data_IF_318296965679
#
_entry.id   IF_318296965679
#
_cell.length_a   1.000
_cell.length_b   1.000
_cell.length_c   1.000
_cell.angle_alpha   90.00
_cell.angle_beta   90.00
_cell.angle_gamma   90.00
#
_symmetry.space_group_name_H-M   'P 1'
#
loop_
_entity.id
_entity.type
_entity.pdbx_description
1 polymer ?
#
# COMPACT_ATOMS: atom_id res chain seq x y z
N UNK A 1 14.57 -33.96 23.77
CA UNK A 1 13.28 -34.78 23.82
C UNK A 1 12.28 -34.56 22.92
N UNK A 2 11.85 -34.95 22.05
CA UNK A 2 10.40 -34.91 21.72
C UNK A 2 9.20 -35.68 21.66
N UNK A 3 9.00 -35.59 23.07
CA UNK A 3 7.98 -36.60 23.92
C UNK A 3 7.13 -35.71 24.21
N UNK A 4 5.46 -35.37 24.26
CA UNK A 4 5.22 -34.82 25.10
C UNK A 4 4.90 -35.18 26.31
N UNK A 5 5.05 -34.68 27.94
CA UNK A 5 5.04 -35.42 29.00
C UNK A 5 3.62 -36.03 29.40
N UNK A 6 2.49 -35.88 27.65
CA UNK A 6 1.47 -36.75 28.10
C UNK A 6 0.85 -37.63 27.22
N UNK A 7 2.19 -38.53 27.19
CA UNK A 7 2.14 -39.80 26.59
C UNK A 7 1.54 -40.77 27.06
N UNK A 8 0.42 -41.28 26.60
CA UNK A 8 -0.36 -42.28 27.47
C UNK A 8 -0.14 -43.01 26.61
N UNK A 9 0.38 -44.74 27.24
CA UNK A 9 -0.25 -46.17 27.43
C UNK A 9 -1.45 -46.50 26.44
N UNK A 10 -1.55 -46.87 25.24
CA UNK A 10 -2.80 -47.23 24.26
C UNK A 10 -2.56 -48.61 24.23
N UNK A 11 -3.84 -49.06 23.53
CA UNK A 11 -3.94 -50.52 23.06
C UNK A 11 -3.06 -50.70 21.72
N UNK A 12 -2.60 -51.63 21.25
CA UNK A 12 -1.71 -52.56 20.39
C UNK A 12 -2.25 -53.24 19.25
N UNK A 13 -3.76 -53.47 19.51
CA UNK A 13 -4.21 -54.46 18.28
C UNK A 13 -3.99 -55.95 19.17
N UNK A 14 -3.75 -56.07 20.23
CA UNK A 14 -4.04 -57.51 20.88
C UNK A 14 -4.61 -57.21 22.14
N UNK A 15 -6.04 -57.93 22.68
CA UNK A 15 -7.00 -57.37 23.55
C UNK A 15 -5.84 -57.36 25.06
N UNK A 16 -6.23 -56.76 25.79
CA UNK A 16 -5.30 -56.56 27.33
C UNK A 16 -3.84 -55.86 27.32
N UNK A 17 -3.70 -55.83 25.53
CA UNK A 17 -1.56 -55.17 25.75
C UNK A 17 -1.96 -53.88 25.41
N UNK A 18 -0.85 -53.21 25.86
CA UNK A 18 -0.64 -51.94 25.56
C UNK A 18 0.92 -51.65 25.11
N UNK A 19 0.78 -50.82 24.37
CA UNK A 19 1.80 -50.21 24.16
C UNK A 19 2.20 -48.53 24.55
N UNK A 20 3.59 -47.94 25.04
CA UNK A 20 3.88 -46.60 25.08
C UNK A 20 4.76 -46.27 24.20
N UNK A 21 4.68 -45.11 23.31
CA UNK A 21 6.05 -44.71 22.39
C UNK A 21 6.73 -43.82 23.21
N UNK A 22 8.06 -44.65 23.04
CA UNK A 22 8.91 -43.75 23.76
C UNK A 22 10.13 -43.27 22.64
N UNK A 23 10.05 -43.22 21.54
CA UNK A 23 11.20 -42.32 21.03
C UNK A 23 10.45 -42.79 19.13
N UNK A 24 10.75 -41.73 18.56
CA UNK A 24 10.94 -41.90 17.56
C UNK A 24 12.02 -41.74 16.64
N UNK A 25 12.88 -42.99 15.83
CA UNK A 25 14.00 -42.57 15.17
C UNK A 25 14.29 -42.41 13.73
N UNK A 26 14.89 -41.45 13.27
CA UNK A 26 14.89 -40.93 12.02
C UNK A 26 16.21 -41.42 11.31
N UNK A 27 16.42 -42.29 11.00
CA UNK A 27 17.86 -42.66 10.53
C UNK A 27 18.01 -42.50 8.98
N UNK A 28 19.23 -42.45 8.53
CA UNK A 28 19.85 -42.47 7.38
C UNK A 28 21.00 -43.62 7.23
N UNK A 29 20.36 -44.42 6.12
CA UNK A 29 21.80 -45.55 5.79
C UNK A 29 23.06 -44.42 4.69
N UNK A 30 24.17 -44.87 5.91
CA UNK A 30 25.74 -44.72 5.22
C UNK A 30 25.50 -45.15 4.06
N UNK A 31 25.18 -46.42 3.87
CA UNK A 31 25.40 -47.32 2.77
C UNK A 31 24.92 -48.49 2.86
N UNK A 32 25.14 -49.61 1.79
CA UNK A 32 23.70 -50.63 1.83
C UNK A 32 24.35 -52.06 2.80
N UNK A 33 25.32 -51.25 3.82
CA UNK A 33 25.49 -52.33 5.01
C UNK A 33 24.47 -53.01 5.69
N UNK A 34 24.28 -53.60 6.44
CA UNK A 34 23.34 -54.14 6.97
C UNK A 34 23.66 -53.81 8.49
N UNK A 35 22.89 -52.77 9.23
CA UNK A 35 22.85 -52.22 10.55
C UNK A 35 21.91 -53.03 11.78
N UNK A 36 22.29 -52.77 12.78
CA UNK A 36 21.51 -53.17 14.17
C UNK A 36 20.95 -52.23 14.91
N UNK A 37 20.16 -51.90 15.54
CA UNK A 37 19.09 -51.47 16.85
C UNK A 37 20.02 -52.57 18.07
N UNK A 38 20.56 -51.93 19.06
CA UNK A 38 20.82 -52.79 19.62
C UNK A 38 20.00 -53.54 21.00
N UNK A 39 20.12 -54.18 21.66
CA UNK A 39 19.14 -54.44 22.81
C UNK A 39 18.81 -53.41 23.86
N UNK A 40 17.90 -53.47 23.84
CA UNK A 40 17.69 -51.98 25.56
C UNK A 40 17.48 -53.15 26.37
N UNK A 41 17.80 -52.47 27.68
CA UNK A 41 17.61 -52.90 29.10
C UNK A 41 17.00 -52.08 29.77
N UNK A 42 15.54 -52.67 30.14
CA UNK A 42 15.00 -52.18 31.38
C UNK A 42 14.12 -53.11 32.82
N UNK A 43 14.49 -52.64 33.79
CA UNK A 43 14.18 -52.99 34.64
C UNK A 43 12.51 -52.73 35.13
N UNK A 44 11.81 -54.11 35.12
CA UNK A 44 10.24 -53.81 35.72
C UNK A 44 10.27 -54.16 37.22
N UNK A 45 9.96 -52.99 38.04
CA UNK A 45 9.67 -53.00 39.52
C UNK A 45 8.23 -53.04 39.57
N UNK A 46 7.93 -54.14 40.13
CA UNK A 46 7.08 -55.10 40.73
C UNK A 46 6.78 -55.27 42.15
N UNK A 47 5.47 -54.43 43.12
CA UNK A 47 5.01 -54.66 44.31
C UNK A 47 4.14 -55.65 44.56
N UNK A 48 4.83 -57.10 45.02
CA UNK A 48 3.48 -58.64 45.15
C UNK A 48 3.46 -58.54 46.75
N UNK A 49 2.63 -59.30 46.89
CA UNK A 49 2.12 -59.75 48.62
C UNK A 49 3.47 -59.99 49.75
N UNK A 50 4.52 -60.20 49.08
CA UNK A 50 6.08 -60.55 49.85
C UNK A 50 6.91 -59.43 50.01
N UNK A 51 6.50 -59.01 48.89
CA UNK A 51 7.75 -57.58 48.53
C UNK A 51 7.75 -56.94 47.33
N UNK A 52 8.74 -56.05 47.18
CA UNK A 52 9.48 -54.94 45.54
C UNK A 52 9.68 -56.62 45.08
N UNK A 53 9.76 -56.49 43.80
CA UNK A 53 10.66 -57.65 43.06
C UNK A 53 10.82 -56.87 42.03
N UNK A 54 12.02 -56.99 41.11
CA UNK A 54 12.98 -56.48 39.93
C UNK A 54 12.77 -57.43 39.44
N UNK A 55 12.08 -57.79 37.92
CA UNK A 55 12.73 -58.22 36.57
C UNK A 55 13.11 -57.67 35.52
N UNK A 56 14.46 -57.84 35.26
CA UNK A 56 14.83 -57.42 34.18
C UNK A 56 14.55 -58.04 32.72
N UNK A 57 14.44 -56.97 32.17
CA UNK A 57 13.88 -57.73 30.28
C UNK A 57 15.00 -56.62 29.49
N UNK A 58 15.07 -57.33 28.70
CA UNK A 58 15.98 -57.04 27.32
C UNK A 58 15.07 -57.35 26.47
N UNK A 59 14.88 -56.52 25.32
CA UNK A 59 14.61 -56.34 23.38
C UNK A 59 15.58 -57.14 22.98
N UNK A 60 14.81 -58.14 21.87
CA UNK A 60 16.03 -58.44 20.72
C UNK A 60 17.04 -57.39 19.79
N UNK A 61 17.74 -57.62 19.38
CA UNK A 61 18.65 -56.93 18.18
C UNK A 61 17.99 -56.86 17.47
N UNK A 62 17.43 -55.53 16.95
CA UNK A 62 16.58 -55.08 15.17
C UNK A 62 17.48 -55.00 14.49
N UNK A 63 17.58 -55.63 13.46
CA UNK A 63 18.61 -56.21 12.03
C UNK A 63 17.98 -54.72 10.84
N UNK A 64 18.44 -53.87 10.92
CA UNK A 64 18.23 -52.60 9.73
C UNK A 64 18.56 -53.03 8.48
N UNK A 65 18.17 -53.72 7.51
CA UNK A 65 17.86 -53.69 5.90
C UNK A 65 17.92 -52.25 5.13
N UNK A 66 18.79 -51.87 5.21
CA UNK A 66 19.27 -50.66 4.29
C UNK A 66 19.84 -50.75 2.11
N UNK A 67 19.53 -52.25 2.08
CA UNK A 67 20.06 -52.62 0.48
C UNK A 67 18.71 -51.90 -0.31
N UNK A 68 17.52 -52.20 0.00
CA UNK A 68 16.08 -51.56 -0.89
C UNK A 68 16.71 -49.83 -1.78
N UNK A 69 17.07 -50.10 -3.06
CA UNK A 69 17.30 -49.01 -3.79
C UNK A 69 16.12 -47.99 -3.51
N UNK A 70 14.60 -48.60 -3.60
CA UNK A 70 13.48 -48.22 -3.17
C UNK A 70 12.83 -48.46 -2.65
N UNK A 71 12.68 -47.81 -1.48
CA UNK A 71 11.75 -48.15 -0.36
C UNK A 71 10.10 -47.42 -0.67
N UNK A 72 9.12 -48.36 -0.32
CA UNK A 72 7.80 -47.75 -0.81
C UNK A 72 7.39 -46.10 0.09
N UNK A 73 6.91 -45.52 -0.39
CA UNK A 73 6.66 -44.17 0.63
C UNK A 73 6.27 -44.28 1.71
N UNK A 74 6.74 -43.52 2.77
CA UNK A 74 5.54 -43.36 3.80
C UNK A 74 4.33 -42.56 3.51
N UNK A 75 3.47 -43.08 4.14
CA UNK A 75 2.07 -42.09 4.01
C UNK A 75 2.52 -40.66 5.10
N UNK A 76 1.69 -39.67 4.59
CA UNK A 76 2.31 -38.52 4.98
C UNK A 76 0.66 -37.45 5.13
N UNK A 77 -0.11 -37.39 6.08
CA UNK A 77 -1.32 -37.03 6.84
C UNK A 77 -1.28 -35.56 6.67
N UNK A 78 -2.57 -34.75 6.67
CA UNK A 78 -2.39 -33.00 6.56
C UNK A 78 -1.11 -32.41 6.47
N UNK A 79 -0.86 -32.73 5.24
CA UNK A 79 0.15 -31.44 4.14
C UNK A 79 -0.24 -30.78 4.54
N UNK A 80 0.21 -29.29 5.18
CA UNK A 80 0.57 -28.03 4.98
C UNK A 80 1.60 -27.34 4.23
N UNK A 81 1.74 -26.59 3.20
CA UNK A 81 2.58 -25.83 2.67
C UNK A 81 2.94 -24.44 2.57
N UNK A 82 3.82 -23.72 3.22
CA UNK A 82 3.61 -22.47 3.04
C UNK A 82 5.26 -22.11 1.76
N UNK A 83 4.61 -21.18 0.93
CA UNK A 83 5.74 -20.87 0.00
C UNK A 83 6.00 -19.35 0.22
N UNK A 84 7.31 -18.66 0.17
CA UNK A 84 7.27 -17.10 -0.01
C UNK A 84 7.92 -16.84 -0.43
N UNK A 85 7.89 -15.95 -1.28
CA UNK A 85 8.08 -15.29 -2.48
C UNK A 85 9.04 -14.18 -2.06
N UNK A 86 10.37 -14.14 -2.35
CA UNK A 86 10.86 -12.62 -2.63
C UNK A 86 11.57 -12.53 -3.93
N UNK A 87 11.14 -11.20 -4.31
CA UNK A 87 10.90 -10.47 -5.29
C UNK A 87 12.13 -9.74 -5.52
N UNK A 88 12.53 -8.83 -4.43
CA UNK A 88 13.60 -8.03 -4.46
C UNK A 88 15.29 -7.80 -5.44
N UNK A 89 15.29 -8.69 -5.89
CA UNK A 89 16.38 -8.85 -6.29
C UNK A 89 15.90 -9.46 -8.54
N UNK A 90 14.11 -8.91 -8.45
CA UNK A 90 14.31 -9.49 -9.91
C UNK A 90 14.73 -8.63 -10.61
N UNK A 91 14.99 -6.99 -10.38
CA UNK A 91 15.80 -6.44 -11.33
C UNK A 91 17.06 -6.94 -11.77
N UNK A 92 18.10 -7.25 -10.97
CA UNK A 92 18.91 -8.37 -11.60
C UNK A 92 18.17 -9.83 -12.35
N UNK A 93 17.50 -10.22 -12.12
CA UNK A 93 16.48 -11.30 -13.07
C UNK A 93 16.48 -12.39 -12.04
N UNK A 94 16.70 -12.17 -10.27
CA UNK A 94 16.83 -13.53 -9.47
C UNK A 94 16.02 -13.31 -9.19
N UNK A 95 15.04 -14.68 -8.38
CA UNK A 95 14.29 -14.62 -6.96
C UNK A 95 14.34 -15.61 -6.11
N UNK A 96 14.01 -15.54 -4.95
CA UNK A 96 14.04 -16.73 -4.30
C UNK A 96 12.83 -17.32 -3.62
N UNK A 97 12.22 -18.11 -4.04
CA UNK A 97 10.92 -19.08 -3.54
C UNK A 97 11.56 -20.11 -2.03
N UNK A 98 10.88 -19.65 -0.75
CA UNK A 98 10.79 -20.21 0.01
C UNK A 98 10.15 -21.90 0.55
N UNK A 99 9.76 -22.68 0.57
CA UNK A 99 9.28 -23.47 0.41
C UNK A 99 8.91 -24.13 1.88
N UNK A 100 8.37 -24.26 2.86
CA UNK A 100 8.12 -24.66 4.19
C UNK A 100 7.04 -26.05 4.10
N UNK A 101 6.70 -27.46 4.13
CA UNK A 101 5.97 -28.34 4.34
C UNK A 101 6.04 -29.16 5.83
N UNK A 102 4.91 -28.92 6.64
CA UNK A 102 4.50 -29.94 7.70
C UNK A 102 3.58 -30.91 7.15
N UNK A 103 3.81 -31.74 8.31
CA UNK A 103 2.94 -32.97 8.41
C UNK A 103 2.68 -34.20 9.27
N UNK A 104 1.75 -35.08 8.93
CA UNK A 104 1.73 -36.29 9.67
C UNK A 104 2.35 -37.28 9.19
N UNK A 105 3.38 -37.69 10.10
CA UNK A 105 4.18 -38.41 8.65
C UNK A 105 5.43 -38.23 8.38
N UNK A 106 6.51 -38.80 7.58
CA UNK A 106 7.31 -37.93 7.03
C UNK A 106 7.24 -37.47 5.67
N UNK A 107 7.64 -36.15 5.61
CA UNK A 107 7.30 -35.03 4.42
C UNK A 107 8.82 -35.85 3.32
N UNK A 108 7.43 -36.20 2.47
CA UNK A 108 8.83 -36.26 1.12
C UNK A 108 8.85 -35.31 0.51
N UNK A 109 10.12 -35.88 -0.38
CA UNK A 109 10.70 -34.88 -1.38
C UNK A 109 10.03 -33.57 -2.11
N UNK A 110 10.30 -32.38 -2.50
CA UNK A 110 9.23 -31.04 -2.86
C UNK A 110 8.94 -32.06 -3.97
N UNK A 111 9.62 -32.55 -5.33
CA UNK A 111 8.57 -33.10 -6.28
C UNK A 111 7.55 -34.41 -6.31
N UNK A 112 7.51 -34.99 -4.98
CA UNK A 112 6.57 -35.90 -4.49
C UNK A 112 5.59 -35.16 -4.60
N UNK A 113 5.00 -34.15 -4.07
CA UNK A 113 3.90 -33.20 -3.41
C UNK A 113 3.61 -32.09 -4.26
N UNK A 114 4.50 -31.45 -5.06
CA UNK A 114 4.40 -30.10 -5.63
C UNK A 114 4.76 -30.28 -7.11
N UNK A 115 4.32 -29.50 -8.09
CA UNK A 115 4.90 -29.66 -9.60
C UNK A 115 6.24 -28.43 -9.47
N UNK A 116 7.22 -28.89 -9.43
CA UNK A 116 8.57 -28.46 -9.79
C UNK A 116 8.44 -27.22 -10.92
N UNK A 117 7.59 -26.82 -11.87
CA UNK A 117 7.72 -26.34 -12.77
C UNK A 117 7.44 -24.84 -12.78
N UNK A 118 8.38 -23.74 -13.81
CA UNK A 118 8.76 -22.32 -13.57
C UNK A 118 8.34 -21.88 -15.00
N UNK A 119 7.53 -20.92 -15.09
CA UNK A 119 6.82 -20.51 -16.12
C UNK A 119 7.83 -19.27 -16.52
N UNK A 120 8.93 -19.36 -17.35
CA UNK A 120 9.99 -18.70 -18.09
C UNK A 120 10.92 -18.45 -16.89
N UNK A 121 10.67 -19.12 -15.66
CA UNK A 121 11.85 -19.03 -14.93
C UNK A 121 12.65 -20.96 -14.59
N UNK A 122 14.07 -20.33 -14.55
CA UNK A 122 15.07 -21.43 -14.52
C UNK A 122 15.77 -21.88 -12.71
N UNK A 123 15.16 -23.24 -12.36
CA UNK A 123 15.78 -23.21 -10.67
C UNK A 123 17.75 -23.39 -10.94
N UNK A 124 18.47 -21.74 -10.53
CA UNK A 124 19.81 -22.45 -10.64
C UNK A 124 20.23 -23.11 -9.45
N UNK A 125 19.23 -23.16 -8.18
CA UNK A 125 19.56 -23.37 -6.96
C UNK A 125 18.33 -24.67 -6.52
N UNK A 126 18.07 -26.03 -5.60
CA UNK A 126 17.08 -26.24 -5.10
C UNK A 126 17.54 -26.36 -3.71
N UNK A 127 18.01 -25.82 -2.69
CA UNK A 127 18.50 -26.67 -1.50
C UNK A 127 17.71 -26.96 -0.84
N UNK A 128 17.56 -28.52 -0.49
CA UNK A 128 16.90 -28.87 0.72
C UNK A 128 17.51 -28.82 2.36
N UNK A 129 16.78 -28.54 3.14
CA UNK A 129 17.53 -28.10 4.76
C UNK A 129 17.68 -29.29 5.43
N UNK A 130 16.37 -30.22 4.55
CA UNK A 130 16.59 -31.56 5.41
C UNK A 130 15.34 -31.93 6.30
N UNK A 131 14.81 -32.98 6.43
CA UNK A 131 14.05 -33.05 6.97
C UNK A 131 13.94 -32.97 9.24
N UNK A 132 12.85 -32.71 9.46
CA UNK A 132 13.14 -32.66 10.72
C UNK A 132 11.60 -33.12 11.55
N UNK A 133 11.88 -34.14 12.20
CA UNK A 133 11.01 -34.58 13.32
C UNK A 133 10.68 -33.75 14.52
N UNK A 134 9.70 -32.93 14.56
CA UNK A 134 9.44 -32.08 15.41
C UNK A 134 8.14 -32.25 16.86
N UNK A 135 7.63 -33.40 16.50
CA UNK A 135 7.06 -34.08 17.47
C UNK A 135 6.60 -35.76 17.48
N UNK A 136 6.21 -36.53 17.94
CA UNK A 136 5.16 -37.65 17.89
C UNK A 136 3.99 -37.68 18.48
N UNK A 137 3.12 -37.92 17.50
CA UNK A 137 1.27 -37.98 17.87
C UNK A 137 1.15 -39.25 18.05
N UNK A 138 0.87 -39.55 19.40
CA UNK A 138 0.11 -40.69 20.37
C UNK A 138 -1.20 -40.76 20.36
N UNK A 139 -1.60 -39.71 19.99
CA UNK A 139 -3.34 -39.46 20.80
C UNK A 139 -4.23 -40.04 20.09
N UNK A 140 -4.25 -39.78 18.39
CA UNK A 140 -4.73 -40.66 17.41
C UNK A 140 -4.60 -42.36 16.78
N UNK A 141 -5.43 -42.77 16.19
CA UNK A 141 -5.32 -44.31 16.14
C UNK A 141 -3.98 -45.04 16.03
N UNK A 142 -2.74 -44.69 15.47
CA UNK A 142 -1.72 -44.84 15.00
C UNK A 142 -0.77 -43.87 14.94
N UNK A 143 0.27 -44.19 15.92
CA UNK A 143 1.89 -43.35 16.16
C UNK A 143 2.47 -43.02 15.39
N UNK A 144 2.11 -41.61 14.84
CA UNK A 144 3.27 -40.99 13.57
C UNK A 144 3.95 -39.81 14.38
N UNK A 145 4.64 -39.67 13.54
CA UNK A 145 6.06 -38.25 13.83
C UNK A 145 4.74 -36.97 13.50
N UNK A 146 5.39 -35.96 13.67
CA UNK A 146 5.11 -34.56 13.02
C UNK A 146 6.21 -34.20 12.19
N UNK A 147 6.55 -33.66 11.45
CA UNK A 147 7.76 -33.26 10.38
C UNK A 147 7.56 -32.91 10.10
N UNK A 148 8.67 -31.87 9.65
CA UNK A 148 8.99 -30.09 8.77
C UNK A 148 9.97 -30.62 8.23
N UNK A 149 9.89 -30.32 6.63
CA UNK A 149 10.86 -29.68 6.01
C UNK A 149 11.23 -28.80 5.06
N UNK A 150 11.78 -27.75 4.81
CA UNK A 150 12.20 -26.65 4.57
C UNK A 150 12.84 -26.88 2.85
N UNK A 151 12.82 -25.79 1.86
CA UNK A 151 13.23 -25.50 0.65
C UNK A 151 14.13 -24.70 0.45
N UNK A 152 15.00 -24.12 -0.15
CA UNK A 152 15.01 -22.44 -0.69
C UNK A 152 15.69 -22.93 -1.86
N UNK A 153 14.66 -22.06 -2.90
CA UNK A 153 14.60 -22.55 -4.40
C UNK A 153 15.22 -20.80 -4.82
N UNK A 154 16.40 -20.86 -5.45
CA UNK A 154 17.17 -19.65 -6.10
C UNK A 154 16.81 -19.96 -7.69
N UNK A 155 15.30 -19.14 -8.20
CA UNK A 155 15.19 -18.61 -9.48
C UNK A 155 16.06 -17.63 -10.17
N UNK A 156 15.87 -17.70 -11.38
CA UNK A 156 17.07 -17.21 -12.63
C UNK A 156 15.81 -16.90 -13.95
N UNK A 157 15.09 -15.73 -14.15
CA UNK A 157 14.91 -15.65 -15.70
C UNK A 157 15.77 -16.62 -16.52
N UNK A 158 15.08 -17.27 -17.43
CA UNK A 158 16.05 -18.00 -18.38
C UNK A 158 16.45 -17.38 -19.78
N UNK A 159 17.70 -17.39 -20.29
CA UNK A 159 18.08 -17.07 -21.14
C UNK A 159 17.74 -17.15 -22.35
N UNK A 160 17.42 -16.11 -23.07
CA UNK A 160 16.22 -15.90 -24.60
C UNK A 160 15.12 -16.35 -24.64
N UNK A 161 15.01 -16.43 -22.96
CA UNK A 161 13.00 -16.54 -23.22
C UNK A 161 12.51 -14.63 -22.50
N UNK A 162 11.55 -14.45 -22.82
CA UNK A 162 11.44 -12.69 -22.77
C UNK A 162 11.10 -13.35 -20.75
N UNK A 163 11.63 -11.97 -20.19
CA UNK A 163 11.77 -11.86 -18.89
C UNK A 163 10.01 -12.21 -18.41
N UNK A 164 9.85 -13.34 -17.57
CA UNK A 164 8.53 -13.46 -17.21
C UNK A 164 8.49 -12.54 -16.36
N UNK A 165 6.92 -11.98 -16.62
CA UNK A 165 6.43 -10.92 -15.88
C UNK A 165 5.50 -11.04 -14.64
N UNK A 166 5.17 -12.08 -14.52
CA UNK A 166 4.67 -13.24 -13.79
C UNK A 166 5.21 -14.00 -13.07
N UNK A 167 5.15 -14.28 -11.58
CA UNK A 167 5.51 -15.85 -10.44
C UNK A 167 4.24 -16.30 -10.44
N UNK A 168 4.30 -17.56 -10.78
CA UNK A 168 3.44 -18.72 -10.38
C UNK A 168 4.04 -19.39 -9.09
N UNK A 169 3.10 -19.87 -8.44
CA UNK A 169 3.22 -20.10 -7.15
C UNK A 169 3.57 -21.92 -7.16
N UNK A 170 4.12 -22.43 -6.79
CA UNK A 170 3.96 -23.75 -6.78
C UNK A 170 2.69 -24.49 -6.40
N UNK A 171 2.35 -25.32 -7.50
CA UNK A 171 0.86 -26.36 -7.08
C UNK A 171 0.70 -27.50 -6.50
N UNK A 172 -0.09 -27.80 -5.80
CA UNK A 172 -0.32 -29.73 -5.40
C UNK A 172 -0.50 -30.16 -6.40
N UNK A 173 0.37 -31.55 -6.59
CA UNK A 173 0.05 -32.30 -7.00
C UNK A 173 -1.03 -33.43 -6.50
N UNK A 174 -1.57 -33.38 -5.36
CA UNK A 174 -2.28 -33.95 -4.50
C UNK A 174 -3.91 -33.11 -4.20
N UNK A 175 -4.58 -33.40 -4.19
CA UNK A 175 -5.82 -32.78 -3.28
C UNK A 175 -6.19 -32.97 -1.76
N UNK A 176 -6.61 -32.16 -1.32
CA UNK A 176 -6.17 -32.29 0.72
C UNK A 176 -4.66 -31.41 1.25
N UNK A 177 -3.98 -31.01 -0.06
CA UNK A 177 -2.93 -30.09 0.50
C UNK A 177 -2.95 -28.69 0.94
N UNK A 178 -3.27 -28.00 2.26
CA UNK A 178 -3.06 -27.14 2.44
C UNK A 178 -2.51 -26.07 2.31
N UNK A 179 -2.60 -25.30 1.08
CA UNK A 179 -1.72 -24.09 0.57
C UNK A 179 -1.88 -22.77 0.88
N UNK A 180 -0.54 -22.37 1.76
CA UNK A 180 -0.85 -20.42 1.98
C UNK A 180 0.60 -19.80 0.75
N UNK A 181 0.28 -18.86 0.43
CA UNK A 181 1.44 -18.33 -0.06
C UNK A 181 1.38 -16.76 0.22
N UNK A 182 2.88 -16.71 0.35
CA UNK A 182 3.17 -15.20 0.87
C UNK A 182 4.25 -14.58 0.29
N UNK A 183 4.01 -13.05 0.22
CA UNK A 183 5.48 -12.41 -0.68
C UNK A 183 5.98 -11.37 0.54
N UNK A 184 7.34 -11.28 0.51
CA UNK A 184 7.71 -9.88 1.09
C UNK A 184 7.47 -8.86 0.36
N UNK A 185 6.76 -7.87 1.02
CA UNK A 185 6.45 -6.57 0.86
C UNK A 185 7.30 -5.58 1.58
N UNK A 186 8.48 -5.40 0.62
CA UNK A 186 9.68 -4.04 1.83
C UNK A 186 10.35 -5.72 2.66
N UNK A 187 10.10 -5.21 4.47
CA UNK A 187 10.73 -5.74 4.94
C UNK A 187 9.76 -6.92 5.46
N UNK A 188 8.37 -6.31 5.25
CA UNK A 188 7.27 -7.49 5.90
C UNK A 188 7.03 -8.56 4.79
N UNK A 189 6.91 -10.08 5.36
CA UNK A 189 5.85 -10.65 5.08
C UNK A 189 4.18 -10.40 4.75
N UNK A 190 3.65 -10.77 3.72
CA UNK A 190 2.13 -10.57 3.06
C UNK A 190 1.61 -11.87 3.04
N UNK A 191 0.89 -11.93 3.20
CA UNK A 191 -0.74 -13.75 2.47
C UNK A 191 -0.84 -12.76 1.55
N UNK A 192 -0.48 -13.83 0.25
CA UNK A 192 -1.13 -13.77 -1.17
C UNK A 192 -2.43 -14.33 -1.31
N UNK A 193 -3.27 -13.96 -1.81
CA UNK A 193 -4.81 -14.22 -2.34
C UNK A 193 -4.74 -15.84 -3.11
N UNK A 194 -5.08 -17.11 -2.82
CA UNK A 194 -4.79 -18.69 -3.50
C UNK A 194 -4.96 -17.72 -5.06
N UNK A 195 -6.34 -17.37 -5.34
CA UNK A 195 -6.64 -16.89 -6.68
C UNK A 195 -5.14 -16.15 -7.60
N UNK A 196 -5.34 -14.78 -7.10
CA UNK A 196 -3.76 -14.28 -7.15
C UNK A 196 -2.60 -15.17 -7.62
N UNK A 197 -2.24 -15.76 -6.32
CA UNK A 197 -0.79 -16.63 -6.17
C UNK A 197 -0.80 -17.74 -7.75
N UNK A 198 -1.84 -18.03 -8.01
CA UNK A 198 -2.22 -19.55 -9.25
C UNK A 198 -2.73 -18.71 -10.69
N UNK A 199 -2.45 -17.38 -10.40
CA UNK A 199 -3.39 -16.75 -11.61
C UNK A 199 -2.04 -16.04 -12.11
N UNK A 200 -1.34 -15.74 -11.33
CA UNK A 200 -0.03 -14.77 -12.09
C UNK A 200 0.15 -13.82 -11.20
N UNK A 201 1.60 -13.67 -10.36
CA UNK A 201 1.79 -12.83 -9.63
C UNK A 201 2.70 -11.55 -10.33
N UNK A 202 2.14 -10.45 -10.35
CA UNK A 202 3.12 -9.20 -11.09
C UNK A 202 4.67 -9.35 -10.51
N UNK A 203 5.90 -9.31 -11.07
CA UNK A 203 7.01 -9.15 -10.55
C UNK A 203 7.52 -7.84 -10.74
N UNK A 204 6.89 -7.12 -11.82
CA UNK A 204 8.23 -5.86 -11.81
C UNK A 204 7.10 -4.80 -11.78
N UNK A 205 7.29 -3.47 -10.74
CA UNK A 205 6.37 -2.49 -10.62
C UNK A 205 5.94 -1.78 -11.59
N UNK A 206 4.39 -1.86 -11.56
CA UNK A 206 3.89 -0.91 -12.56
C UNK A 206 4.82 0.36 -13.03
N UNK A 207 5.22 0.61 -13.96
CA UNK A 207 5.27 1.91 -14.94
C UNK A 207 4.94 2.91 -14.65
N UNK A 208 5.55 3.90 -13.47
CA UNK A 208 5.01 5.07 -13.23
C UNK A 208 4.62 6.33 -14.37
N UNK A 209 4.70 6.40 -15.16
CA UNK A 209 4.42 6.50 -16.29
C UNK A 209 2.97 6.86 -16.74
N UNK A 210 1.85 5.79 -16.24
CA UNK A 210 0.63 6.13 -16.71
C UNK A 210 0.44 7.02 -15.63
N UNK A 211 1.17 8.00 -14.52
CA UNK A 211 0.69 9.19 -13.43
C UNK A 211 1.15 10.00 -14.24
N UNK A 212 2.09 9.90 -15.26
CA UNK A 212 3.09 11.37 -15.71
C UNK A 212 1.89 11.53 -16.75
N UNK A 213 1.24 10.93 -17.76
CA UNK A 213 0.25 10.76 -18.51
C UNK A 213 -0.64 11.94 -18.35
N UNK A 214 -1.20 12.05 -17.54
CA UNK A 214 -2.72 12.51 -17.53
C UNK A 214 -1.51 14.09 -16.42
N UNK A 215 -0.45 14.00 -15.41
CA UNK A 215 0.33 15.12 -15.21
C UNK A 215 0.97 15.67 -15.97
N UNK A 216 0.75 15.78 -17.11
CA UNK A 216 1.38 16.23 -17.86
C UNK A 216 0.31 17.13 -19.11
N UNK A 217 -0.79 16.46 -19.06
CA UNK A 217 -2.07 17.15 -19.53
C UNK A 217 -2.18 18.18 -19.29
N UNK A 218 -2.78 17.72 -17.42
CA UNK A 218 -3.04 18.84 -16.59
C UNK A 218 -2.07 20.37 -16.61
N UNK A 219 -0.94 20.07 -16.39
CA UNK A 219 0.14 21.05 -16.42
C UNK A 219 -0.02 22.10 -17.98
N UNK A 220 0.14 21.53 -18.87
CA UNK A 220 -0.68 21.76 -20.15
C UNK A 220 -2.01 22.74 -20.33
N UNK A 221 -3.13 22.13 -19.80
CA UNK A 221 -4.36 22.57 -19.59
C UNK A 221 -4.05 23.74 -18.56
N UNK A 222 -3.66 23.99 -17.50
CA UNK A 222 -3.64 24.99 -16.88
C UNK A 222 -2.22 25.87 -17.34
N UNK A 223 -1.42 25.85 -18.25
CA UNK A 223 -0.47 26.60 -18.76
C UNK A 223 -1.47 27.36 -19.80
N UNK A 224 -2.28 26.33 -20.89
CA UNK A 224 -3.01 27.15 -21.98
C UNK A 224 -3.96 28.12 -21.31
N UNK A 225 -4.45 27.73 -20.37
CA UNK A 225 -5.88 28.42 -19.35
C UNK A 225 -5.20 29.96 -18.80
N UNK A 226 -3.75 29.66 -18.48
CA UNK A 226 -3.06 31.25 -18.52
C UNK A 226 -2.65 31.88 -18.78
N UNK A 227 -2.17 31.34 -20.32
CA UNK A 227 -2.24 32.08 -21.15
C UNK A 227 -2.88 32.87 -22.16
N UNK A 228 -3.99 31.81 -21.92
CA UNK A 228 -5.48 32.81 -22.70
C UNK A 228 -5.81 33.72 -22.03
N UNK A 229 -5.93 33.58 -20.41
CA UNK A 229 -6.63 34.28 -19.63
C UNK A 229 -5.78 35.64 -20.01
N UNK A 230 -3.98 35.73 -19.83
CA UNK A 230 -3.86 37.03 -19.98
C UNK A 230 -3.57 37.50 -21.31
N UNK A 231 -3.85 37.01 -22.20
CA UNK A 231 -4.07 37.19 -23.41
C UNK A 231 -5.44 38.06 -23.84
N UNK A 232 -6.20 38.18 -22.56
CA UNK A 232 -7.35 39.02 -22.49
C UNK A 232 -7.01 40.16 -21.91
N UNK A 233 -6.22 40.68 -22.27
CA UNK A 233 -6.75 42.22 -21.79
C UNK A 233 -7.57 42.61 -21.33
N UNK A 234 -8.82 43.10 -20.53
CA UNK A 234 -9.57 44.22 -20.76
C UNK A 234 -8.97 45.59 -21.28
N UNK A 235 -9.96 45.95 -22.49
CA UNK A 235 -9.91 47.33 -23.06
C UNK A 235 -10.38 48.16 -21.91
N UNK A 236 -9.43 49.86 -21.64
CA UNK A 236 -9.25 50.42 -20.52
C UNK A 236 -10.80 50.71 -20.34
N UNK A 237 -11.68 50.01 -19.22
CA UNK A 237 -12.89 50.73 -19.17
C UNK A 237 -13.14 52.38 -19.00
N UNK A 238 -13.65 52.83 -19.47
CA UNK A 238 -14.28 54.49 -19.09
C UNK A 238 -14.39 54.35 -17.95
N UNK A 239 -13.36 56.00 -17.93
CA UNK A 239 -13.51 56.30 -16.46
C UNK A 239 -15.32 56.90 -16.13
N UNK A 240 -15.71 56.69 -14.89
CA UNK A 240 -17.14 56.81 -14.94
C UNK A 240 -16.78 58.36 -14.10
N UNK A 241 -17.39 59.81 -14.33
CA UNK A 241 -17.51 60.68 -13.83
C UNK A 241 -18.21 60.19 -12.54
N UNK A 242 -17.38 61.20 -11.54
CA UNK A 242 -17.72 60.61 -9.90
C UNK A 242 -18.59 61.46 -9.65
N UNK A 243 -19.21 62.76 -10.51
CA UNK A 243 -20.05 63.63 -10.21
C UNK A 243 -21.09 63.77 -11.36
N UNK A 244 -22.28 63.65 -10.89
CA UNK A 244 -23.27 64.03 -12.09
C UNK A 244 -24.16 65.12 -11.64
N UNK A 245 -24.92 66.04 -13.24
CA UNK A 245 -25.80 67.20 -12.72
C UNK A 245 -27.12 66.92 -12.92
N UNK A 246 -27.41 67.76 -11.39
CA UNK A 246 -28.58 67.21 -10.97
C UNK A 246 -29.96 67.46 -11.91
N UNK A 247 -30.74 66.54 -12.23
CA UNK A 247 -31.89 66.86 -13.23
C UNK A 247 -32.79 66.64 -12.27
N UNK A 248 -33.86 67.92 -12.03
CA UNK A 248 -33.95 69.00 -13.28
C UNK A 248 -32.65 69.41 -12.15
N UNK A 249 -32.11 70.95 -12.67
CA UNK A 249 -30.84 71.76 -11.94
C UNK A 249 -31.84 72.71 -11.03
N UNK A 250 -32.37 72.07 -10.25
CA UNK A 250 -32.72 73.12 -9.00
C UNK A 250 -31.39 74.13 -8.53
N UNK A 251 -31.72 75.23 -8.42
CA UNK A 251 -30.63 76.28 -7.02
C UNK A 251 -29.90 75.76 -6.07
N UNK A 252 -30.94 74.82 -5.34
CA UNK A 252 -30.42 74.24 -4.06
C UNK A 252 -29.56 72.61 -4.32
N UNK A 253 -30.05 71.77 -5.59
CA UNK A 253 -28.95 70.80 -6.18
C UNK A 253 -28.19 71.08 -6.49
N UNK A 254 -27.85 72.08 -7.22
CA UNK A 254 -26.66 72.71 -7.75
C UNK A 254 -25.97 73.18 -6.57
N UNK A 255 -26.58 74.14 -5.88
CA UNK A 255 -25.13 74.53 -4.36
C UNK A 255 -24.66 73.53 -3.94
N UNK A 256 -25.41 72.55 -3.70
CA UNK A 256 -25.26 71.51 -2.76
C UNK A 256 -24.25 70.54 -3.29
N UNK A 257 -24.48 70.35 -5.02
CA UNK A 257 -23.43 69.79 -5.46
C UNK A 257 -21.68 70.64 -5.50
N UNK A 258 -21.94 71.87 -5.97
CA UNK A 258 -20.61 72.62 -5.71
C UNK A 258 -20.11 72.59 -4.14
N UNK A 259 -20.76 72.90 -3.17
CA UNK A 259 -20.32 72.49 -1.60
C UNK A 259 -19.66 71.56 -1.23
N UNK A 260 -20.02 70.01 -2.38
CA UNK A 260 -19.65 69.00 -2.21
C UNK A 260 -18.50 68.36 -2.88
N UNK A 261 -18.62 69.14 -3.57
CA UNK A 261 -16.49 69.29 -4.84
C UNK A 261 -15.94 70.23 -3.80
N UNK A 262 -16.09 71.27 -3.53
CA UNK A 262 -15.23 72.49 -2.35
C UNK A 262 -14.75 71.72 -1.17
N UNK A 263 -15.64 70.62 -0.75
CA UNK A 263 -15.54 69.92 0.16
C UNK A 263 -14.49 68.49 0.32
N UNK A 264 -14.46 68.31 -1.27
CA UNK A 264 -13.14 66.94 -1.73
C UNK A 264 -11.82 66.93 -1.42
N UNK A 265 -11.12 66.37 -0.59
CA UNK A 265 -9.66 66.65 -0.36
C UNK A 265 -9.43 65.65 -1.82
N UNK A 266 -9.94 64.88 -2.50
CA UNK A 266 -9.54 64.35 -3.23
C UNK A 266 -9.79 64.45 -4.73
N UNK A 267 -9.71 65.59 -4.94
CA UNK A 267 -9.47 66.81 -6.21
C UNK A 267 -8.38 67.80 -5.86
N UNK A 268 -7.36 67.91 -6.27
CA UNK A 268 -5.88 68.70 -6.28
C UNK A 268 -6.63 70.43 -6.94
N UNK A 269 -7.13 71.03 -6.32
CA UNK A 269 -7.77 72.36 -7.14
C UNK A 269 -6.51 73.28 -7.21
N UNK A 270 -6.42 74.10 -8.18
CA UNK A 270 -5.50 75.12 -7.75
C UNK A 270 -6.55 76.29 -6.96
N UNK A 271 -5.33 76.67 -6.67
CA UNK A 271 -5.65 78.15 -5.42
C UNK A 271 -6.66 78.78 -6.00
N UNK A 272 -6.36 79.31 -7.05
CA UNK A 272 -7.35 80.05 -8.65
C UNK A 272 -8.84 79.54 -8.52
N UNK A 273 -8.83 78.21 -8.63
CA UNK A 273 -10.00 77.40 -8.46
C UNK A 273 -10.75 77.33 -7.82
N UNK A 274 -10.10 77.10 -6.35
CA UNK A 274 -10.64 77.13 -5.63
C UNK A 274 -11.91 78.53 -5.45
N UNK A 275 -11.09 79.88 -5.64
CA UNK A 275 -11.48 80.92 -4.96
C UNK A 275 -12.79 81.29 -6.13
N UNK A 276 -12.43 80.85 -7.34
CA UNK A 276 -13.98 80.82 -8.06
C UNK A 276 -14.76 80.03 -7.96
N UNK A 277 -14.61 78.57 -7.84
CA UNK A 277 -15.67 78.11 -6.73
C UNK A 277 -16.58 78.60 -5.89
N UNK A 278 -15.63 79.01 -4.78
CA UNK A 278 -16.07 80.10 -3.64
C UNK A 278 -17.24 81.08 -4.48
N UNK A 279 -16.62 81.61 -5.49
CA UNK A 279 -17.56 82.66 -5.86
C UNK A 279 -18.64 82.74 -6.54
N UNK A 280 -18.68 81.32 -7.20
CA UNK A 280 -19.95 81.25 -8.04
C UNK A 280 -20.43 80.49 -7.03
N UNK A 281 -20.32 79.66 -5.94
CA UNK A 281 -21.10 79.61 -4.86
C UNK A 281 -22.03 80.74 -4.17
N UNK A 282 -21.15 81.75 -3.46
CA UNK A 282 -21.86 82.79 -3.40
C UNK A 282 -22.84 84.17 -3.91
N UNK A 283 -22.14 83.93 -5.25
CA UNK A 283 -23.02 84.45 -6.08
C UNK A 283 -24.51 84.04 -6.74
N UNK A 284 -24.46 82.75 -6.71
CA UNK A 284 -25.74 81.79 -6.98
C UNK A 284 -26.53 81.95 -5.26
N UNK A 285 -26.10 81.92 -4.31
CA UNK A 285 -26.42 82.26 -2.69
C UNK A 285 -27.41 83.04 -2.77
N UNK A 286 -26.60 84.41 -3.13
CA UNK A 286 -27.12 85.44 -2.92
C UNK A 286 -28.57 86.00 -4.32
N UNK A 287 -27.60 85.49 -5.40
CA UNK A 287 -29.03 85.65 -6.41
C UNK A 287 -30.55 84.48 -6.36
N UNK A 288 -30.54 83.74 -5.24
CA UNK A 288 -31.49 82.81 -5.17
C UNK A 288 -32.00 82.30 -3.94
N UNK A 289 -31.53 83.22 -2.98
CA UNK A 289 -32.02 83.64 -1.70
C UNK A 289 -31.76 84.75 -1.33
N UNK A 290 -31.35 85.70 -1.44
CA UNK A 290 -31.14 86.94 -0.76
C UNK A 290 -32.83 87.82 -2.06
N UNK A 291 -33.39 88.82 -0.95
CA UNK A 291 -34.49 89.41 -0.98
C UNK A 291 -34.95 90.47 -2.08
N UNK A 292 -33.40 90.51 -3.37
CA UNK A 292 -33.58 91.52 -4.13
C UNK A 292 -32.87 91.40 -5.53
N UNK A 293 -33.81 90.22 -5.95
CA UNK A 293 -33.08 89.57 -7.20
C UNK A 293 -33.56 90.06 -8.83
N UNK A 294 -33.25 90.99 -9.18
CA UNK A 294 -33.56 91.38 -10.63
C UNK A 294 -33.15 91.23 -11.81
N UNK A 295 -32.58 90.31 -12.48
CA UNK A 295 -31.74 90.38 -13.35
C UNK A 295 -32.01 89.00 -14.10
N UNK A 296 -31.57 88.75 -15.51
CA UNK A 296 -31.71 87.31 -16.63
C UNK A 296 -31.67 85.86 -15.45
N UNK A 297 -32.43 85.03 -15.84
CA UNK A 297 -32.16 83.60 -14.82
C UNK A 297 -30.40 82.86 -15.54
N UNK A 298 -29.71 82.85 -14.54
CA UNK A 298 -28.42 81.86 -15.10
C UNK A 298 -28.68 80.61 -15.11
N UNK A 299 -27.27 79.96 -16.31
CA UNK A 299 -27.54 78.63 -16.87
C UNK A 299 -27.00 77.60 -15.73
N UNK A 300 -27.84 76.86 -14.83
CA UNK A 300 -27.84 76.18 -13.59
C UNK A 300 -26.92 74.82 -14.42
N UNK A 301 -27.75 74.52 -14.97
CA UNK A 301 -27.00 73.60 -15.85
C UNK A 301 -25.76 73.61 -16.71
N UNK A 302 -25.38 74.65 -17.77
CA UNK A 302 -24.25 74.92 -17.86
C UNK A 302 -23.13 75.29 -16.92
N UNK A 303 -23.62 76.23 -15.99
CA UNK A 303 -22.27 76.28 -14.86
C UNK A 303 -22.14 74.90 -14.00
N UNK A 304 -22.83 74.03 -13.62
CA UNK A 304 -22.66 72.67 -12.91
C UNK A 304 -21.80 71.71 -13.86
N UNK A 305 -22.27 71.81 -15.22
CA UNK A 305 -21.48 70.75 -16.67
C UNK A 305 -20.09 71.22 -16.35
N UNK A 306 -19.89 72.42 -16.26
CA UNK A 306 -18.60 73.10 -16.32
C UNK A 306 -17.63 72.41 -15.18
N UNK A 307 -17.93 72.69 -13.94
CA UNK A 307 -17.47 72.29 -12.70
C UNK A 307 -17.53 70.70 -12.66
N UNK A 308 -18.26 69.90 -13.09
CA UNK A 308 -18.01 68.86 -13.06
C UNK A 308 -17.15 67.71 -14.02
N UNK A 309 -17.02 68.97 -15.48
CA UNK A 309 -15.75 68.32 -16.40
C UNK A 309 -14.44 69.06 -15.46
N UNK A 310 -14.45 70.40 -14.68
CA UNK A 310 -12.94 70.34 -14.49
C UNK A 310 -12.59 69.78 -12.87
N UNK A 311 -13.87 68.63 -12.56
CA UNK A 311 -13.20 67.58 -11.88
C UNK A 311 -12.17 66.58 -12.77
N UNK A 312 -12.80 65.87 -13.73
CA UNK A 312 -11.75 65.60 -14.49
C UNK A 312 -10.27 65.60 -14.88
N UNK A 313 -10.52 67.01 -14.85
CA UNK A 313 -8.91 67.47 -15.39
C UNK A 313 -7.96 68.04 -13.77
N UNK A 314 -8.52 68.58 -12.49
CA UNK A 314 -8.12 68.63 -11.29
C UNK A 314 -7.59 66.86 -10.70
N UNK A 315 -8.37 66.11 -11.30
CA UNK A 315 -7.75 64.56 -11.60
C UNK A 315 -6.00 64.20 -12.46
N UNK A 316 -5.75 65.19 -13.20
CA UNK A 316 -4.57 64.43 -13.98
C UNK A 316 -3.32 65.47 -13.45
N UNK A 317 -3.68 66.01 -12.57
CA UNK A 317 -2.21 66.37 -11.94
C UNK A 317 -1.46 65.95 -10.88
N UNK A 318 -2.22 64.59 -11.03
CA UNK A 318 -1.27 63.61 -9.93
C UNK A 318 -1.22 62.43 -10.62
#
# INVERSE_FOLDING_TARGET
>A
TFLDEKVQSRGCGRPGWRETPLAYLLLAAKDGSVDQIPALYMDLDFVDARGPVVLPVESQITLIDARPERVAPRPVAGLEVIQILDDREIAAGRITLEVKATGRGLVPDLSTFLRTGFDGLRAEEIKDQGLAVTAVDSAADDVAPVSERNWLLRLRTAEGTPASREFHFLEPMRGGTKMTYKRYADADIVEVQPKLALSGLSLYPRPLWHWLVPATVLVALSGGVGWWVRRRRPEPAAQTARYQVPEPATPFGVIGLLRRMQADTSLEWSAADRLDLDETIQRLESRFFDRNGDDAEPDLAGITRRWVAMTVRARRLA
#
